data_IF_362265331314
#
_entry.id   IF_362265331314
#
_cell.length_a   1.000
_cell.length_b   1.000
_cell.length_c   1.000
_cell.angle_alpha   90.00
_cell.angle_beta   90.00
_cell.angle_gamma   90.00
#
_symmetry.space_group_name_H-M   'P 1'
#
loop_
_entity.id
_entity.type
_entity.pdbx_description
1 polymer ?
#
# COMPACT_ATOMS: atom_id res chain seq x y z
N UNK A 1 -13.32 22.90 -20.15
CA UNK A 1 -15.06 23.21 -19.83
C UNK A 1 -15.14 24.38 -21.41
N UNK A 2 -14.85 25.80 -20.72
CA UNK A 2 -14.47 27.26 -21.16
C UNK A 2 -14.31 26.65 -22.97
N UNK A 3 -13.17 26.13 -23.36
CA UNK A 3 -12.61 25.78 -24.86
C UNK A 3 -13.39 25.03 -25.30
N UNK A 4 -13.94 23.72 -24.74
CA UNK A 4 -15.02 23.09 -25.01
C UNK A 4 -16.10 23.28 -25.96
N UNK A 5 -16.62 24.18 -24.97
CA UNK A 5 -18.55 25.26 -24.87
C UNK A 5 -17.38 25.86 -26.50
N UNK A 6 -16.69 26.24 -26.66
CA UNK A 6 -16.80 27.28 -27.72
C UNK A 6 -16.39 26.41 -28.95
N UNK A 7 -15.84 25.26 -29.00
CA UNK A 7 -15.48 24.50 -29.87
C UNK A 7 -16.66 24.26 -30.22
N UNK A 8 -17.05 23.58 -29.57
CA UNK A 8 -18.95 23.09 -29.83
C UNK A 8 -20.16 23.76 -30.24
N UNK A 9 -19.47 24.93 -30.35
CA UNK A 9 -20.43 26.25 -30.72
C UNK A 9 -21.61 27.03 -29.79
N UNK A 10 -21.69 26.33 -28.46
CA UNK A 10 -22.59 26.66 -27.60
C UNK A 10 -21.85 27.92 -26.73
N UNK A 11 -23.40 27.91 -26.34
CA UNK A 11 -22.82 29.42 -25.08
C UNK A 11 -22.34 28.33 -23.22
N UNK A 12 -21.46 28.94 -23.19
CA UNK A 12 -20.76 28.55 -21.47
C UNK A 12 -22.14 28.16 -20.53
N UNK A 13 -23.52 28.85 -20.56
CA UNK A 13 -24.13 28.25 -19.68
C UNK A 13 -24.94 27.37 -20.26
N UNK A 14 -25.30 27.31 -21.63
CA UNK A 14 -25.81 26.03 -21.89
C UNK A 14 -25.23 24.58 -21.72
N UNK A 15 -23.70 24.56 -22.13
CA UNK A 15 -22.79 24.15 -21.64
C UNK A 15 -22.70 23.32 -20.55
N UNK A 16 -22.58 24.03 -19.02
CA UNK A 16 -22.89 23.92 -17.86
C UNK A 16 -24.29 23.52 -17.28
N UNK A 17 -25.36 23.82 -18.02
CA UNK A 17 -26.49 23.49 -17.42
C UNK A 17 -26.84 21.62 -18.12
N UNK A 18 -25.92 21.30 -19.15
CA UNK A 18 -25.85 20.08 -19.44
C UNK A 18 -24.86 18.97 -18.59
N UNK A 19 -23.91 19.73 -18.94
CA UNK A 19 -22.93 18.92 -17.99
C UNK A 19 -22.27 20.17 -16.71
N UNK A 20 -22.63 19.74 -15.56
CA UNK A 20 -22.49 20.63 -14.26
C UNK A 20 -20.78 20.53 -13.86
N UNK A 21 -20.20 19.06 -13.80
CA UNK A 21 -18.97 19.05 -14.22
C UNK A 21 -18.07 18.26 -15.24
N UNK A 22 -16.28 18.68 -14.78
CA UNK A 22 -16.07 17.55 -16.29
C UNK A 22 -16.18 16.29 -16.39
N UNK A 23 -16.50 16.27 -15.22
CA UNK A 23 -16.35 14.47 -14.23
C UNK A 23 -17.45 13.83 -15.53
N UNK A 24 -19.15 14.53 -15.11
CA UNK A 24 -20.50 14.08 -15.84
C UNK A 24 -19.84 14.47 -17.62
N UNK A 25 -19.51 15.40 -17.83
CA UNK A 25 -19.22 15.04 -19.43
C UNK A 25 -17.73 14.14 -20.07
N UNK A 26 -17.08 13.73 -19.15
CA UNK A 26 -16.19 13.00 -19.92
C UNK A 26 -16.85 11.21 -19.36
N UNK A 27 -17.73 10.99 -18.57
CA UNK A 27 -18.60 9.96 -18.35
C UNK A 27 -19.75 9.97 -19.37
N UNK A 28 -20.08 11.26 -19.97
CA UNK A 28 -21.44 10.97 -21.20
C UNK A 28 -20.48 10.75 -22.02
N UNK A 29 -19.28 11.01 -22.46
CA UNK A 29 -18.31 10.45 -23.94
C UNK A 29 -17.69 9.15 -23.81
N UNK A 30 -17.59 8.54 -22.38
CA UNK A 30 -17.26 7.26 -22.38
C UNK A 30 -15.64 7.03 -22.40
N UNK A 31 -15.07 8.72 -21.68
CA UNK A 31 -13.71 9.12 -21.54
C UNK A 31 -13.52 9.19 -20.57
N UNK A 32 -12.37 7.97 -20.14
CA UNK A 32 -11.75 7.96 -18.60
C UNK A 32 -11.03 9.56 -18.41
N UNK A 33 -10.95 10.34 -17.33
CA UNK A 33 -10.53 11.38 -17.04
C UNK A 33 -8.83 11.03 -17.18
N UNK A 34 -8.07 12.57 -17.70
CA UNK A 34 -7.15 12.19 -17.43
C UNK A 34 -6.16 12.66 -15.72
N UNK A 35 -5.13 11.76 -16.02
CA UNK A 35 -4.41 11.55 -14.43
C UNK A 35 -4.50 13.28 -14.03
N UNK A 36 -4.43 13.41 -12.93
CA UNK A 36 -4.32 14.67 -11.72
C UNK A 36 -2.40 14.78 -12.05
N UNK A 37 -2.51 15.56 -12.15
CA UNK A 37 -1.10 16.46 -11.71
C UNK A 37 -0.32 15.28 -10.55
N UNK A 38 -1.15 15.35 -9.28
CA UNK A 38 -0.99 14.46 -8.33
C UNK A 38 -0.33 13.23 -9.04
N UNK A 39 -1.70 12.72 -9.22
CA UNK A 39 -1.28 11.11 -10.02
C UNK A 39 -0.24 10.92 -11.44
N UNK A 40 -0.07 11.58 -11.88
CA UNK A 40 1.10 11.51 -12.77
C UNK A 40 2.58 11.40 -11.93
N UNK A 41 2.75 12.46 -11.08
CA UNK A 41 4.47 12.84 -9.97
C UNK A 41 4.08 11.33 -9.31
N UNK A 42 3.01 11.00 -8.64
CA UNK A 42 2.85 9.45 -7.79
C UNK A 42 3.37 7.99 -8.74
N UNK A 43 2.79 7.92 -9.55
CA UNK A 43 2.92 7.16 -10.72
C UNK A 43 4.44 6.80 -11.20
N UNK A 44 5.07 7.85 -12.02
CA UNK A 44 6.28 8.38 -12.09
C UNK A 44 7.69 8.00 -10.86
N UNK A 45 6.57 8.30 -9.73
CA UNK A 45 7.73 8.19 -8.65
C UNK A 45 8.46 7.06 -8.17
N UNK A 46 6.69 6.22 -8.46
CA UNK A 46 6.97 5.30 -7.86
C UNK A 46 7.65 4.55 -8.82
N UNK A 47 7.59 4.21 -10.32
CA UNK A 47 8.62 3.53 -10.85
C UNK A 47 10.19 3.96 -10.58
N UNK A 48 10.34 4.98 -10.73
CA UNK A 48 11.83 5.42 -10.62
C UNK A 48 12.03 5.13 -8.79
N UNK A 49 11.43 5.69 -7.82
CA UNK A 49 11.92 4.76 -6.80
C UNK A 49 12.19 3.12 -6.09
N UNK A 50 10.99 2.34 -6.65
CA UNK A 50 11.28 1.35 -7.23
C UNK A 50 12.32 0.83 -8.14
N UNK A 51 12.73 1.18 -9.34
CA UNK A 51 13.84 1.15 -10.02
C UNK A 51 15.33 1.16 -9.22
N UNK A 52 15.21 2.41 -8.43
CA UNK A 52 16.50 3.17 -8.03
C UNK A 52 16.88 3.45 -6.71
N UNK A 53 15.48 3.02 -5.78
CA UNK A 53 15.15 3.96 -4.85
C UNK A 53 15.61 5.35 -4.18
N UNK A 54 15.19 6.02 -3.18
CA UNK A 54 14.39 7.62 -2.76
C UNK A 54 15.62 8.15 -2.78
N UNK A 55 16.53 7.33 -2.47
CA UNK A 55 18.21 8.94 -2.72
C UNK A 55 18.57 9.04 -4.04
N UNK A 56 18.41 8.06 -4.85
CA UNK A 56 18.73 8.11 -6.53
C UNK A 56 17.69 9.08 -6.76
N UNK A 57 16.34 9.88 -6.15
CA UNK A 57 15.59 10.38 -7.21
C UNK A 57 15.93 11.78 -7.18
N UNK A 58 15.71 12.51 -8.38
CA UNK A 58 16.22 14.07 -8.75
C UNK A 58 14.34 14.16 -9.05
N UNK A 59 14.40 15.67 -7.83
CA UNK A 59 12.75 16.25 -7.92
C UNK A 59 12.75 17.04 -9.61
N UNK A 60 14.05 17.33 -10.11
CA UNK A 60 13.82 18.18 -11.15
C UNK A 60 13.55 17.18 -12.54
N UNK A 61 14.36 15.57 -12.35
CA UNK A 61 13.81 14.51 -13.28
C UNK A 61 12.38 14.37 -13.05
N UNK A 62 12.08 14.12 -11.52
CA UNK A 62 10.49 13.77 -11.66
C UNK A 62 9.45 14.50 -12.17
N UNK A 63 9.64 16.15 -11.73
CA UNK A 63 9.13 17.50 -12.74
C UNK A 63 8.86 16.75 -13.93
N UNK A 64 10.20 17.10 -14.40
CA UNK A 64 10.41 16.75 -16.10
C UNK A 64 9.67 15.21 -16.85
N UNK A 65 9.75 14.20 -15.99
CA UNK A 65 8.98 12.93 -16.57
C UNK A 65 7.85 12.87 -16.15
N UNK A 66 6.92 13.69 -14.89
CA UNK A 66 5.44 13.80 -14.79
C UNK A 66 5.21 14.80 -15.71
N UNK A 67 5.37 15.54 -16.92
CA UNK A 67 5.14 16.91 -17.35
C UNK A 67 4.37 17.67 -16.40
N UNK A 68 5.32 18.31 -15.42
CA UNK A 68 4.88 18.87 -14.39
C UNK A 68 6.10 20.11 -14.53
N UNK A 69 5.11 21.33 -14.02
CA UNK A 69 6.22 22.32 -13.85
C UNK A 69 7.25 21.97 -12.26
N UNK A 70 8.16 22.65 -11.86
CA UNK A 70 8.74 22.38 -10.46
C UNK A 70 7.90 23.03 -9.54
N UNK A 71 7.13 23.95 -9.65
CA UNK A 71 6.65 25.01 -9.20
C UNK A 71 5.48 23.90 -8.96
N UNK A 72 4.65 23.75 -9.28
CA UNK A 72 3.76 22.64 -9.35
C UNK A 72 4.20 21.23 -8.48
N UNK A 73 5.51 20.81 -8.71
CA UNK A 73 5.65 19.63 -8.09
C UNK A 73 6.11 20.10 -6.54
N UNK A 74 6.63 21.10 -5.86
CA UNK A 74 7.05 21.69 -4.84
C UNK A 74 5.73 22.36 -4.15
N UNK A 75 4.84 22.23 -4.56
CA UNK A 75 3.46 22.88 -4.07
C UNK A 75 2.91 21.30 -3.82
N UNK A 76 2.98 20.68 -4.51
CA UNK A 76 2.11 18.99 -4.15
C UNK A 76 2.96 18.17 -3.20
N UNK A 77 4.30 18.18 -2.95
CA UNK A 77 5.33 17.74 -2.44
C UNK A 77 6.40 18.54 -1.78
N UNK A 78 6.67 18.83 -0.96
CA UNK A 78 7.43 19.69 -0.53
C UNK A 78 8.83 19.27 -0.31
N UNK A 79 8.71 18.19 -0.88
CA UNK A 79 10.20 17.39 -0.46
C UNK A 79 10.34 15.68 -1.05
N UNK A 80 11.51 14.77 -1.00
CA UNK A 80 11.45 13.86 -1.02
C UNK A 80 10.88 12.73 0.18
N UNK A 81 10.75 13.25 1.27
CA UNK A 81 10.20 12.75 2.80
C UNK A 81 8.51 12.78 2.27
N UNK A 82 7.82 14.19 1.72
CA UNK A 82 6.49 14.35 1.75
C UNK A 82 6.15 13.27 0.51
N UNK A 83 6.99 13.29 -0.70
CA UNK A 83 6.33 11.98 -1.42
C UNK A 83 6.50 10.83 -1.23
N UNK A 84 7.76 10.34 -0.45
CA UNK A 84 7.53 9.47 -0.22
C UNK A 84 6.51 8.92 1.00
N UNK A 85 6.56 9.69 1.63
CA UNK A 85 5.06 9.37 3.03
C UNK A 85 3.97 9.28 1.62
N UNK A 86 3.71 10.01 0.56
CA UNK A 86 1.97 10.16 -0.07
C UNK A 86 2.44 8.35 -1.19
N UNK A 87 3.88 8.22 -1.06
CA UNK A 87 3.88 6.84 -1.89
C UNK A 87 3.51 5.54 -1.05
N UNK A 88 3.91 5.40 0.21
CA UNK A 88 3.75 4.67 1.61
C UNK A 88 2.39 4.34 1.46
N UNK A 89 1.57 5.68 1.73
CA UNK A 89 0.29 5.64 1.77
C UNK A 89 -0.34 5.61 0.58
N UNK A 90 -0.93 5.81 -0.24
CA UNK A 90 -0.94 5.06 -1.63
C UNK A 90 -0.81 3.83 -1.81
N UNK A 91 0.32 3.22 -1.98
CA UNK A 91 0.72 1.93 -2.70
C UNK A 91 1.31 0.85 -1.46
N UNK A 92 1.16 1.48 -0.59
CA UNK A 92 1.83 0.28 1.18
C UNK A 92 0.68 -0.34 1.34
N UNK A 93 0.47 -1.77 2.04
CA UNK A 93 -0.68 -2.22 2.46
C UNK A 93 -1.30 -1.44 4.08
N UNK A 94 -0.09 -0.99 4.52
CA UNK A 94 0.16 -0.16 5.75
C UNK A 94 -1.58 0.41 6.04
N UNK A 95 -2.14 1.43 5.30
CA UNK A 95 -3.80 2.17 5.72
C UNK A 95 -4.83 0.66 5.71
N UNK A 96 -4.89 0.04 4.68
CA UNK A 96 -6.04 -0.89 4.46
C UNK A 96 -5.80 -1.74 5.51
N UNK A 97 -4.35 -2.34 6.36
CA UNK A 97 -4.05 -3.31 7.13
C UNK A 97 -4.81 -2.74 8.16
N UNK A 98 -4.58 -1.54 8.71
CA UNK A 98 -4.83 -0.38 10.03
C UNK A 98 -6.53 -0.74 9.99
N UNK A 99 -6.78 -0.53 8.60
CA UNK A 99 -8.48 -0.05 8.93
C UNK A 99 -9.27 -2.04 9.06
N UNK A 100 -8.26 -2.50 8.66
CA UNK A 100 -9.12 -4.17 8.82
C UNK A 100 -8.91 -4.34 10.57
N UNK A 101 -7.88 -3.91 10.62
CA UNK A 101 -7.42 -3.97 12.56
C UNK A 101 -8.36 -3.54 12.99
N UNK A 102 -8.87 -2.28 12.95
CA UNK A 102 -9.78 -1.37 14.05
C UNK A 102 -11.10 -1.85 13.73
N UNK A 103 -11.69 -2.19 12.64
CA UNK A 103 -13.06 -2.18 12.27
C UNK A 103 -13.59 -3.56 12.39
N UNK A 104 -12.58 -4.13 12.22
CA UNK A 104 -12.54 -5.60 12.24
C UNK A 104 -12.17 -6.86 13.92
N UNK A 105 -11.77 -5.59 14.70
CA UNK A 105 -10.97 -5.65 15.87
C UNK A 105 -11.40 -7.13 16.89
N UNK A 106 -12.96 -6.98 16.60
CA UNK A 106 -13.35 -8.58 17.86
C UNK A 106 -13.48 -9.66 16.63
N UNK A 107 -12.95 -9.84 15.69
CA UNK A 107 -13.24 -11.43 14.48
C UNK A 107 -11.71 -12.20 15.26
N UNK A 108 -12.24 -12.94 15.11
CA UNK A 108 -11.41 -14.03 15.51
C UNK A 108 -10.13 -14.39 14.57
N UNK A 109 -8.99 -14.50 15.26
CA UNK A 109 -7.61 -14.96 14.17
C UNK A 109 -7.50 -15.31 13.27
N UNK A 110 -8.33 -16.46 13.35
CA UNK A 110 -8.65 -17.67 12.04
C UNK A 110 -9.24 -16.69 10.47
N UNK A 111 -10.22 -16.02 11.00
CA UNK A 111 -10.65 -15.00 10.17
C UNK A 111 -10.21 -13.84 9.64
N UNK A 112 -9.97 -13.01 10.50
CA UNK A 112 -8.75 -12.12 10.31
C UNK A 112 -7.04 -12.24 9.51
N UNK A 113 -6.09 -12.73 10.30
CA UNK A 113 -4.95 -13.04 10.21
C UNK A 113 -5.13 -13.17 8.29
N UNK A 114 -5.75 -14.68 7.43
CA UNK A 114 -5.86 -14.71 6.73
C UNK A 114 -6.14 -13.26 5.26
N UNK A 115 -6.90 -12.61 5.86
CA UNK A 115 -7.56 -11.89 5.09
C UNK A 115 -6.33 -10.32 4.88
N UNK A 116 -5.91 -9.89 6.23
CA UNK A 116 -4.18 -9.54 6.12
C UNK A 116 -3.77 -9.82 5.82
N UNK A 117 -2.88 -11.25 5.43
CA UNK A 117 -2.32 -11.62 4.20
C UNK A 117 -2.68 -11.28 3.09
N UNK A 118 -3.90 -11.57 2.35
CA UNK A 118 -4.54 -11.61 1.12
C UNK A 118 -4.31 -10.51 0.74
N UNK A 119 -4.67 -9.47 1.69
CA UNK A 119 -4.81 -7.54 1.50
C UNK A 119 -3.28 -7.35 1.45
N UNK A 120 -2.37 -7.69 1.90
CA UNK A 120 -0.75 -7.38 2.28
C UNK A 120 -0.91 -7.83 0.67
N UNK A 121 -0.64 -8.98 -0.37
CA UNK A 121 -0.95 -9.56 -1.08
C UNK A 121 -1.36 -9.11 -2.25
N UNK A 122 -2.55 -8.24 -2.27
CA UNK A 122 -3.23 -7.77 -3.26
C UNK A 122 -2.98 -6.58 -3.67
N UNK A 123 -2.32 -5.61 -2.74
CA UNK A 123 -1.75 -4.22 -2.45
C UNK A 123 -0.64 -4.31 -3.89
N UNK A 124 0.10 -5.56 -3.90
CA UNK A 124 1.53 -5.39 -4.41
C UNK A 124 1.01 -6.19 -6.03
N UNK A 125 0.29 -6.91 -6.42
CA UNK A 125 -0.17 -7.85 -7.04
C UNK A 125 -1.38 -7.54 -7.63
N UNK A 126 -2.31 -6.19 -7.71
CA UNK A 126 -3.23 -6.40 -8.54
C UNK A 126 -3.05 -6.13 -9.78
N UNK A 127 -4.08 -6.35 -10.94
CA UNK A 127 -4.24 -6.57 -11.86
C UNK A 127 -3.52 -6.97 -12.42
N UNK A 128 -2.77 -7.37 -13.03
CA UNK A 128 -1.91 -8.48 -13.64
C UNK A 128 -0.36 -7.36 -13.48
N UNK A 129 -0.21 -5.98 -12.66
CA UNK A 129 0.52 -5.60 -12.44
C UNK A 129 1.74 -5.72 -11.44
N UNK A 130 2.45 -6.49 -11.27
CA UNK A 130 3.85 -6.32 -10.10
C UNK A 130 4.39 -5.01 -9.29
N UNK A 131 3.67 -4.97 -8.24
CA UNK A 131 4.29 -3.48 -7.43
C UNK A 131 5.41 -4.05 -6.79
N UNK A 132 6.01 -4.96 -6.75
CA UNK A 132 7.30 -5.30 -5.96
C UNK A 132 8.66 -4.42 -5.39
N UNK A 133 8.98 -3.47 -7.01
CA UNK A 133 9.65 -2.89 -7.03
C UNK A 133 9.11 -1.74 -5.72
N UNK A 134 8.37 -0.93 -5.45
CA UNK A 134 8.10 -0.20 -4.78
C UNK A 134 8.00 -0.59 -3.09
N UNK A 135 7.51 -2.60 -3.15
CA UNK A 135 7.89 -3.26 -1.82
C UNK A 135 8.91 -2.90 -1.47
N UNK A 136 9.99 -3.02 -2.44
CA UNK A 136 11.23 -3.29 -2.53
C UNK A 136 12.25 -2.22 -1.86
N UNK A 137 11.98 -0.95 -2.64
CA UNK A 137 12.19 0.01 -1.87
C UNK A 137 11.33 0.85 -0.57
N UNK A 138 10.11 0.35 0.01
CA UNK A 138 9.89 0.66 1.09
C UNK A 138 10.82 0.25 1.74
N UNK A 139 10.79 -1.57 2.11
CA UNK A 139 11.08 -2.40 2.67
C UNK A 139 12.90 -1.90 2.79
N UNK A 140 13.46 -1.76 1.80
CA UNK A 140 14.89 -1.13 2.12
C UNK A 140 15.00 0.12 2.56
N UNK A 141 14.30 1.50 2.35
CA UNK A 141 14.42 3.07 2.71
C UNK A 141 13.80 2.76 4.48
N UNK A 142 13.32 1.72 4.36
CA UNK A 142 12.81 2.15 5.75
C UNK A 142 13.80 0.96 6.76
N UNK A 143 14.31 -0.05 6.31
CA UNK A 143 15.31 -0.82 7.14
C UNK A 143 16.80 0.09 7.14
N UNK A 144 16.72 0.66 5.89
CA UNK A 144 18.17 1.73 6.30
C UNK A 144 18.23 2.87 7.17
N UNK A 145 17.13 2.88 7.64
CA UNK A 145 17.15 4.12 8.70
C UNK A 145 16.77 5.22 8.35
N UNK A 146 17.17 5.95 7.06
CA UNK A 146 17.33 6.91 6.38
C UNK A 146 15.89 8.30 7.31
N UNK A 147 16.92 9.13 7.54
CA UNK A 147 15.86 9.90 8.52
C UNK A 147 14.25 10.36 7.65
N UNK A 148 14.55 10.33 6.51
CA UNK A 148 13.33 11.07 5.81
C UNK A 148 12.76 10.08 5.25
N UNK A 149 12.81 8.63 5.23
CA UNK A 149 12.26 7.49 5.22
C UNK A 149 11.62 7.07 6.27
N UNK A 150 11.85 7.29 7.61
CA UNK A 150 11.95 7.18 9.09
C UNK A 150 10.27 7.43 9.16
N UNK A 151 11.11 9.10 8.96
CA UNK A 151 9.78 10.27 9.10
C UNK A 151 8.55 10.20 8.35
N UNK A 152 8.97 10.47 7.29
CA UNK A 152 7.66 9.69 6.19
C UNK A 152 6.92 8.40 6.21
N UNK A 153 7.10 7.34 6.73
CA UNK A 153 6.58 5.77 7.09
C UNK A 153 5.93 6.43 8.93
N UNK A 154 6.67 7.05 9.75
CA UNK A 154 6.53 7.13 10.96
C UNK A 154 5.35 6.86 11.83
N UNK A 155 3.98 7.64 10.86
CA UNK A 155 2.81 7.14 11.45
C UNK A 155 1.97 5.82 11.29
N UNK A 156 2.12 6.09 9.78
CA UNK A 156 1.91 4.67 9.03
C UNK A 156 1.60 3.35 10.02
N UNK A 157 3.34 3.52 9.82
CA UNK A 157 4.10 2.13 10.75
C UNK A 157 3.78 2.30 12.57
N UNK A 158 3.58 3.52 12.93
CA UNK A 158 2.91 3.50 14.36
C UNK A 158 1.57 3.06 14.46
N UNK A 159 0.80 3.34 13.36
CA UNK A 159 -0.93 3.03 13.39
C UNK A 159 -0.92 1.69 13.18
N UNK A 160 -0.53 0.87 11.99
CA UNK A 160 -0.40 -0.76 12.03
C UNK A 160 0.46 -1.21 13.11
N UNK A 161 1.65 -1.12 13.52
CA UNK A 161 2.17 -1.34 14.50
C UNK A 161 0.89 -1.32 16.02
N UNK A 162 0.32 0.00 16.45
CA UNK A 162 -0.49 0.07 17.59
C UNK A 162 -1.67 -1.07 17.31
N UNK A 163 -2.20 -1.25 16.38
CA UNK A 163 -3.46 -1.71 15.76
C UNK A 163 -3.47 -3.25 16.06
N UNK A 164 -2.68 -3.36 15.30
CA UNK A 164 -1.74 -4.78 15.37
C UNK A 164 -1.64 -5.07 17.11
N UNK A 165 -1.04 -5.01 17.42
CA UNK A 165 -0.29 -4.96 18.69
C UNK A 165 -1.41 -5.16 20.14
N UNK A 166 -2.80 -4.11 19.77
CA UNK A 166 -3.66 -4.00 20.37
C UNK A 166 -4.88 -5.45 20.15
N UNK A 167 -4.61 -5.61 19.01
CA UNK A 167 -5.53 -6.74 18.38
C UNK A 167 -5.24 -8.34 18.90
N UNK A 168 -3.98 -8.01 19.02
CA UNK A 168 -2.65 -9.44 19.43
C UNK A 168 -3.22 -9.78 21.33
N UNK A 169 -2.87 -8.33 21.62
CA UNK A 169 -2.81 -8.47 22.93
C UNK A 169 -4.57 -8.78 23.47
N UNK A 170 -5.79 -8.55 22.67
CA UNK A 170 -6.96 -8.99 23.24
C UNK A 170 -6.93 -10.49 23.19
N UNK A 171 -6.88 -10.77 22.06
CA UNK A 171 -6.65 -12.42 21.86
C UNK A 171 -5.82 -13.40 22.54
N UNK A 172 -4.81 -13.05 22.77
CA UNK A 172 -4.14 -13.57 23.86
C UNK A 172 -4.25 -13.39 25.80
N UNK A 173 -5.13 -12.41 26.23
CA UNK A 173 -6.13 -12.43 27.16
C UNK A 173 -6.98 -12.91 26.93
N UNK A 174 -7.90 -13.00 26.24
CA UNK A 174 -8.86 -14.62 25.63
C UNK A 174 -9.10 -15.72 25.96
N UNK A 175 -7.47 -15.37 25.45
CA UNK A 175 -6.93 -17.07 25.25
C UNK A 175 -7.03 -17.79 23.88
N UNK A 176 -7.20 -16.88 22.99
CA UNK A 176 -7.36 -17.57 21.33
C UNK A 176 -6.05 -17.48 20.76
N UNK A 177 -5.32 -16.74 21.58
CA UNK A 177 -3.76 -16.76 21.39
C UNK A 177 -2.67 -16.87 22.41
N UNK A 178 -1.71 -18.03 22.10
CA UNK A 178 -0.57 -18.18 23.35
C UNK A 178 0.15 -16.46 23.32
N UNK A 179 0.47 -16.44 24.91
CA UNK A 179 1.33 -15.25 25.18
C UNK A 179 2.63 -14.99 24.41
N UNK A 180 2.53 -14.27 23.82
CA UNK A 180 3.83 -13.59 22.93
C UNK A 180 4.10 -12.12 23.49
N UNK A 181 5.28 -11.50 22.80
CA UNK A 181 5.79 -10.13 22.96
C UNK A 181 5.29 -9.38 21.74
N UNK A 182 4.24 -8.66 21.77
CA UNK A 182 3.15 -8.65 20.27
C UNK A 182 4.62 -8.03 19.30
N UNK A 183 5.19 -7.28 19.44
CA UNK A 183 6.31 -6.97 18.24
C UNK A 183 6.81 -8.42 17.83
N UNK A 184 6.59 -8.97 18.32
CA UNK A 184 7.67 -10.84 18.19
C UNK A 184 6.44 -11.50 17.04
N UNK A 185 5.01 -11.07 18.19
CA UNK A 185 3.73 -11.73 17.15
C UNK A 185 4.00 -10.98 15.53
N UNK A 186 3.92 -9.62 15.68
CA UNK A 186 4.25 -9.30 14.27
C UNK A 186 5.32 -9.58 13.47
N UNK A 187 6.58 -9.65 13.82
CA UNK A 187 7.35 -10.03 13.48
C UNK A 187 7.51 -11.70 12.67
N UNK A 188 6.41 -12.44 13.48
CA UNK A 188 6.61 -13.61 12.73
C UNK A 188 5.43 -13.76 11.86
N UNK A 189 4.73 -12.85 11.84
CA UNK A 189 3.41 -12.88 10.73
C UNK A 189 3.59 -12.48 10.01
N UNK A 190 4.36 -10.76 9.89
CA UNK A 190 4.61 -10.54 8.64
C UNK A 190 6.21 -11.15 8.03
N UNK A 191 7.06 -10.98 8.70
CA UNK A 191 8.46 -11.80 7.96
C UNK A 191 7.79 -12.54 7.13
N UNK A 192 7.61 -13.99 7.08
CA UNK A 192 7.34 -15.04 6.06
C UNK A 192 6.72 -14.69 4.96
N UNK A 193 5.57 -13.66 5.20
CA UNK A 193 4.83 -12.94 3.97
C UNK A 193 6.03 -11.84 3.28
N UNK A 194 6.44 -11.07 3.90
CA UNK A 194 6.89 -10.15 3.16
C UNK A 194 8.52 -10.95 2.43
N UNK A 195 8.97 -11.82 2.96
CA UNK A 195 9.93 -12.74 2.00
C UNK A 195 9.72 -13.65 1.27
N UNK A 196 8.39 -14.26 1.30
CA UNK A 196 7.56 -14.41 0.39
C UNK A 196 7.56 -13.64 -0.83
N UNK A 197 6.94 -12.28 -0.50
CA UNK A 197 6.50 -11.38 -2.06
C UNK A 197 8.05 -11.17 -2.51
N UNK A 198 8.93 -10.84 -1.65
CA UNK A 198 10.26 -10.12 -2.14
C UNK A 198 11.27 -11.86 -3.34
N UNK A 199 10.95 -12.43 -2.79
CA UNK A 199 11.27 -14.07 -3.16
C UNK A 199 10.58 -14.57 -4.40
N UNK A 200 9.22 -14.32 -4.64
CA UNK A 200 8.57 -14.97 -5.38
C UNK A 200 9.00 -15.60 -6.46
N UNK A 201 9.03 -14.42 -7.71
CA UNK A 201 9.63 -14.19 -8.80
C UNK A 201 11.03 -14.81 -8.89
N UNK A 202 11.99 -15.21 -7.84
CA UNK A 202 13.19 -15.30 -8.05
C UNK A 202 12.74 -17.57 -7.52
N UNK A 203 12.21 -17.52 -6.78
CA UNK A 203 11.82 -18.75 -6.54
C UNK A 203 10.96 -19.96 -7.70
N UNK A 204 9.99 -18.80 -8.21
CA UNK A 204 9.42 -19.36 -9.66
C UNK A 204 10.51 -19.71 -10.74
N UNK A 205 11.21 -18.58 -10.78
CA UNK A 205 12.42 -18.79 -12.27
C UNK A 205 13.16 -19.67 -11.72
N UNK A 206 13.79 -20.01 -10.90
CA UNK A 206 14.88 -20.90 -10.43
C UNK A 206 14.52 -22.40 -10.16
N UNK A 207 12.88 -22.64 -10.02
CA UNK A 207 12.48 -24.25 -9.46
C UNK A 207 11.55 -24.17 -10.91
N UNK A 208 11.13 -23.67 -11.69
CA UNK A 208 10.26 -24.06 -12.76
C UNK A 208 8.41 -24.28 -12.04
N UNK A 209 8.51 -23.71 -10.80
CA UNK A 209 7.57 -24.24 -10.10
C UNK A 209 6.61 -22.48 -9.99
N UNK A 210 5.25 -22.70 -10.57
CA UNK A 210 4.31 -21.70 -10.27
C UNK A 210 3.37 -22.00 -8.92
N UNK A 211 3.38 -20.87 -8.12
CA UNK A 211 2.43 -20.77 -7.04
C UNK A 211 1.50 -19.74 -6.97
N UNK A 212 0.16 -20.46 -6.55
CA UNK A 212 -1.03 -19.01 -6.75
C UNK A 212 -0.42 -17.99 -4.99
N UNK A 213 -0.42 -16.90 -5.01
CA UNK A 213 0.16 -16.16 -4.29
C UNK A 213 -1.12 -15.58 -3.45
N UNK A 214 -1.75 -15.68 -3.53
CA UNK A 214 -3.02 -15.63 -2.30
C UNK A 214 -3.03 -16.60 -1.79
N UNK A 215 -2.93 -17.94 -2.18
CA UNK A 215 -3.30 -18.95 -1.43
C UNK A 215 -2.15 -19.18 -0.20
N UNK A 216 -0.72 -18.83 -1.00
CA UNK A 216 0.78 -19.25 -0.53
C UNK A 216 0.89 -18.08 0.99
N UNK A 217 0.22 -16.86 0.89
CA UNK A 217 -0.06 -15.75 1.66
C UNK A 217 -0.65 -16.24 2.86
N UNK A 218 -1.93 -17.11 2.60
CA UNK A 218 -3.30 -17.41 3.50
C UNK A 218 -1.89 -18.97 4.19
N UNK A 219 -1.81 -20.09 2.96
CA UNK A 219 -0.90 -21.05 3.52
C UNK A 219 0.44 -20.74 4.92
N UNK A 220 0.95 -18.91 5.02
CA UNK A 220 1.34 -18.33 5.52
C UNK A 220 0.73 -18.30 6.81
N UNK A 221 -0.07 -17.20 7.04
CA UNK A 221 -1.22 -17.38 7.66
C UNK A 221 -1.60 -18.22 8.41
N UNK A 222 -2.06 -19.29 8.22
CA UNK A 222 -2.45 -20.34 8.89
C UNK A 222 -1.23 -20.82 9.68
N UNK A 223 0.18 -21.02 9.35
CA UNK A 223 0.96 -21.77 9.35
C UNK A 223 1.43 -20.37 11.22
N UNK A 224 1.47 -19.35 11.17
CA UNK A 224 1.22 -18.11 12.01
C UNK A 224 0.59 -18.63 13.20
N UNK A 225 -1.13 -18.75 12.84
CA UNK A 225 -2.31 -19.28 13.20
C UNK A 225 -1.56 -20.52 14.33
N UNK A 226 -1.62 -21.59 13.27
CA UNK A 226 -0.99 -22.96 14.31
C UNK A 226 0.25 -22.57 15.22
N UNK A 227 0.96 -21.66 15.10
CA UNK A 227 2.03 -21.14 16.11
C UNK A 227 1.72 -20.51 17.28
N UNK A 228 0.78 -19.94 17.32
CA UNK A 228 0.08 -18.96 18.04
C UNK A 228 -1.50 -20.05 19.07
N UNK A 229 -1.46 -21.18 18.65
CA UNK A 229 -3.02 -21.79 18.77
C UNK A 229 -1.98 -22.15 20.42
N UNK A 230 -2.83 -21.54 21.90
CA UNK A 230 -2.39 -22.25 23.06
C UNK A 230 -2.16 -23.60 22.98
N UNK A 231 -0.95 -23.91 24.03
CA UNK A 231 -1.30 -25.00 24.07
C UNK A 231 -2.18 -25.94 25.03
N UNK A 232 -3.10 -26.88 25.05
CA UNK A 232 -3.73 -27.44 25.17
C UNK A 232 -2.94 -28.28 26.46
N UNK A 233 -2.98 -27.11 27.89
CA UNK A 233 -2.24 -27.90 28.53
C UNK A 233 -2.05 -27.26 29.87
N UNK A 234 -2.04 -25.84 30.15
CA UNK A 234 -1.97 -25.01 31.06
C UNK A 234 -3.14 -24.36 31.72
N UNK A 235 -4.38 -24.98 31.81
CA UNK A 235 -5.64 -24.48 32.47
C UNK A 235 -4.91 -25.42 34.12
N UNK A 236 -4.19 -24.76 35.48
CA UNK A 236 -3.97 -24.84 36.25
C UNK A 236 -4.38 -23.74 37.41
#
# INVERSE_FOLDING_TARGET
MAQLAAAAGVSRATFYRVFETREALLEALDLEPEPGARERILDVALKLVGAHGLNALSMDDLATQADVSRATLYRLFPGKAALFSSLVHEYSPLDPVSHLLETRRGEAPDVLMPEIARTVYRTFYSDGESRVGILRAIFFEISSLAPDAVEAAQDALRTVVGSFALYVMEHMQAGHLRPMHPVLALQSFVGPIMFHLLTRSLAEQMLGLRMDGEQAVTELAENWLRAMTPEEGNRE
#
